data_IF_994542503612
#
_entry.id   IF_994542503612
#
_cell.length_a   1.000
_cell.length_b   1.000
_cell.length_c   1.000
_cell.angle_alpha   90.00
_cell.angle_beta   90.00
_cell.angle_gamma   90.00
#
_symmetry.space_group_name_H-M   'P 1'
#
loop_
_entity.id
_entity.type
_entity.pdbx_description
1 polymer ?
#
# COMPACT_ATOMS: atom_id res chain seq x y z
N UNK A 1 -44.04 -13.59 20.84
CA UNK A 1 -42.75 -13.09 21.69
C UNK A 1 -41.58 -13.56 20.60
N UNK A 2 -41.05 -12.43 20.28
CA UNK A 2 -39.84 -12.66 18.95
C UNK A 2 -38.39 -12.82 19.10
N UNK A 3 -37.90 -13.90 18.44
CA UNK A 3 -36.86 -14.68 17.54
C UNK A 3 -35.62 -13.58 18.10
N UNK A 4 -36.01 -12.72 18.08
CA UNK A 4 -34.53 -11.09 18.19
C UNK A 4 -34.22 -10.79 19.30
N UNK A 5 -34.43 -11.10 20.62
CA UNK A 5 -34.20 -10.90 21.62
C UNK A 5 -33.24 -12.27 22.13
N UNK A 6 -32.99 -13.44 21.71
CA UNK A 6 -32.05 -14.12 22.38
C UNK A 6 -30.61 -14.06 21.76
N UNK A 7 -30.67 -12.84 20.43
CA UNK A 7 -29.18 -12.96 20.26
C UNK A 7 -28.33 -11.52 20.99
N UNK A 8 -29.53 -10.79 21.32
CA UNK A 8 -28.18 -9.58 22.37
C UNK A 8 -28.22 -10.23 23.84
N UNK A 9 -28.82 -11.11 24.55
CA UNK A 9 -28.87 -11.95 25.78
C UNK A 9 -27.82 -12.72 25.23
N UNK A 10 -27.37 -13.56 24.30
CA UNK A 10 -26.28 -14.51 24.41
C UNK A 10 -24.83 -13.89 24.23
N UNK A 11 -24.61 -12.58 24.37
CA UNK A 11 -23.37 -11.76 24.07
C UNK A 11 -22.84 -11.38 25.72
N UNK A 12 -23.77 -10.71 26.82
CA UNK A 12 -23.63 -10.82 27.94
C UNK A 12 -23.06 -12.20 28.73
N UNK A 13 -23.46 -12.99 28.08
CA UNK A 13 -22.87 -14.31 28.75
C UNK A 13 -21.73 -15.20 28.22
N UNK A 14 -21.38 -15.09 26.94
CA UNK A 14 -20.25 -15.58 26.05
C UNK A 14 -19.03 -14.75 26.53
N UNK A 15 -19.16 -13.63 27.04
CA UNK A 15 -18.47 -12.84 27.70
C UNK A 15 -17.86 -13.05 29.48
N UNK A 16 -18.73 -14.39 29.79
CA UNK A 16 -18.62 -14.44 30.96
C UNK A 16 -17.77 -15.90 31.08
N UNK A 17 -17.32 -16.87 30.47
CA UNK A 17 -16.11 -17.70 30.60
C UNK A 17 -14.87 -18.00 30.52
N UNK A 18 -14.42 -16.77 30.85
CA UNK A 18 -13.49 -16.13 31.01
C UNK A 18 -13.01 -15.55 32.24
N UNK A 19 -13.47 -16.27 32.87
CA UNK A 19 -13.15 -15.49 34.67
C UNK A 19 -12.44 -16.22 35.26
N UNK A 20 -11.40 -16.45 35.00
CA UNK A 20 -10.07 -16.70 35.46
C UNK A 20 -9.82 -15.74 36.19
N UNK A 21 -9.79 -15.06 37.51
CA UNK A 21 -8.26 -14.09 37.71
C UNK A 21 -7.36 -13.99 37.10
N UNK A 22 -7.01 -12.57 36.97
CA UNK A 22 -6.22 -12.49 36.21
C UNK A 22 -4.60 -12.92 36.81
N UNK A 23 -4.48 -14.13 36.09
CA UNK A 23 -2.71 -14.32 37.08
C UNK A 23 -1.54 -13.56 36.34
N UNK A 24 -1.26 -12.61 37.15
CA UNK A 24 0.24 -11.70 36.94
C UNK A 24 0.98 -12.67 36.18
N UNK A 25 1.04 -12.56 34.83
CA UNK A 25 2.32 -13.16 33.78
C UNK A 25 1.50 -13.26 32.27
N UNK A 26 2.30 -13.62 31.36
CA UNK A 26 2.28 -13.82 29.95
C UNK A 26 0.99 -14.19 29.62
N UNK A 27 0.42 -13.59 28.52
CA UNK A 27 -0.83 -14.35 28.22
C UNK A 27 -0.61 -16.09 27.68
N UNK A 28 -1.70 -16.79 27.60
CA UNK A 28 -1.62 -18.29 27.30
C UNK A 28 -1.55 -18.31 25.63
N UNK A 29 -1.15 -19.24 24.86
CA UNK A 29 -1.32 -19.23 23.89
C UNK A 29 -3.04 -19.40 23.78
N UNK A 30 -3.99 -19.94 24.31
CA UNK A 30 -5.30 -19.74 24.18
C UNK A 30 -5.83 -18.83 23.93
N UNK A 31 -5.43 -18.16 25.17
CA UNK A 31 -6.17 -16.51 25.23
C UNK A 31 -6.02 -15.81 23.57
N UNK A 32 -4.42 -15.85 23.13
CA UNK A 32 -3.91 -15.11 21.96
C UNK A 32 -4.60 -15.68 20.71
N UNK A 33 -5.07 -17.27 20.68
CA UNK A 33 -5.75 -17.74 19.53
C UNK A 33 -7.38 -17.15 19.50
N UNK A 34 -7.86 -16.81 21.21
CA UNK A 34 -9.01 -17.14 21.08
C UNK A 34 -9.01 -14.95 20.76
N UNK A 35 -8.46 -14.46 21.07
CA UNK A 35 -8.02 -12.84 21.08
C UNK A 35 -8.38 -13.00 18.94
N UNK A 36 -7.46 -13.31 18.82
CA UNK A 36 -7.38 -13.56 17.26
C UNK A 36 -8.73 -13.90 16.86
N UNK A 37 -9.16 -15.29 16.64
CA UNK A 37 -10.11 -15.98 16.33
C UNK A 37 -11.98 -14.75 16.54
N UNK A 38 -11.94 -14.14 17.73
CA UNK A 38 -12.51 -13.31 18.04
C UNK A 38 -12.54 -12.17 17.25
N UNK A 39 -11.53 -11.81 16.89
CA UNK A 39 -11.68 -10.32 15.95
C UNK A 39 -11.86 -10.73 14.16
N UNK A 40 -11.20 -12.10 13.52
CA UNK A 40 -11.72 -12.81 12.68
C UNK A 40 -13.05 -12.53 12.59
N UNK A 41 -13.57 -13.53 13.20
CA UNK A 41 -15.47 -13.68 13.24
C UNK A 41 -16.39 -12.89 13.48
N UNK A 42 -15.94 -11.41 14.18
CA UNK A 42 -17.12 -10.92 14.54
C UNK A 42 -16.88 -9.92 13.28
N UNK A 43 -15.50 -9.77 12.98
CA UNK A 43 -15.31 -8.22 11.48
C UNK A 43 -16.10 -9.02 10.68
N UNK A 44 -15.98 -10.22 10.48
CA UNK A 44 -16.97 -11.32 9.24
C UNK A 44 -17.87 -10.84 9.20
N UNK A 45 -18.88 -10.94 10.63
CA UNK A 45 -20.22 -10.56 10.84
C UNK A 45 -20.82 -9.58 10.76
N UNK A 46 -19.63 -8.36 10.97
CA UNK A 46 -20.21 -7.18 10.79
C UNK A 46 -20.03 -6.34 9.29
N UNK A 47 -19.30 -7.26 8.29
CA UNK A 47 -19.17 -6.76 7.04
C UNK A 47 -20.45 -7.62 6.07
N UNK A 48 -20.81 -8.65 6.48
CA UNK A 48 -22.07 -9.49 6.06
C UNK A 48 -23.54 -8.75 6.91
N UNK A 49 -23.58 -8.02 7.81
CA UNK A 49 -24.58 -6.70 8.60
C UNK A 49 -24.23 -5.94 7.66
N UNK A 50 -23.47 -5.32 6.73
CA UNK A 50 -23.07 -3.83 6.48
C UNK A 50 -23.05 -3.00 7.52
N UNK A 51 -22.64 -3.31 8.92
CA UNK A 51 -22.52 -2.55 10.37
C UNK A 51 -20.87 -2.56 10.45
N UNK A 52 -19.56 -2.78 9.71
CA UNK A 52 -18.88 -2.81 10.18
C UNK A 52 -18.37 -1.04 9.92
N UNK A 53 -17.70 -0.50 11.09
CA UNK A 53 -17.33 0.79 11.03
C UNK A 53 -16.15 0.76 11.90
N UNK A 54 -15.55 2.45 11.81
CA UNK A 54 -14.43 2.78 12.88
C UNK A 54 -14.68 2.14 14.51
N UNK A 55 -16.19 2.47 14.95
CA UNK A 55 -16.25 1.91 16.29
C UNK A 55 -16.63 0.77 16.06
N UNK A 56 -17.29 0.15 15.68
CA UNK A 56 -17.26 -1.44 15.96
C UNK A 56 -16.30 -2.22 15.60
N UNK A 57 -15.33 -1.73 14.68
CA UNK A 57 -13.71 -2.25 14.82
C UNK A 57 -12.70 -2.09 16.15
N UNK A 58 -13.34 -1.00 17.10
CA UNK A 58 -12.48 -0.68 17.91
C UNK A 58 -13.19 -1.72 19.67
N UNK A 59 -14.38 -1.61 19.33
CA UNK A 59 -14.93 -2.61 20.04
C UNK A 59 -14.89 -3.89 19.88
N UNK A 60 -14.54 -4.16 18.80
CA UNK A 60 -14.03 -5.66 18.60
C UNK A 60 -12.83 -6.11 19.25
N UNK A 61 -11.95 -4.92 18.91
CA UNK A 61 -10.39 -4.97 19.35
C UNK A 61 -10.33 -5.06 20.87
N UNK A 62 -11.23 -4.22 21.44
CA UNK A 62 -11.26 -4.29 22.96
C UNK A 62 -11.94 -5.61 23.57
N UNK A 63 -13.02 -5.81 23.48
CA UNK A 63 -13.37 -7.58 23.58
C UNK A 63 -12.62 -8.07 23.44
N UNK A 64 -11.74 -8.28 21.94
CA UNK A 64 -10.57 -9.18 22.17
C UNK A 64 -8.98 -9.34 22.63
N UNK A 65 -9.11 -8.14 23.66
CA UNK A 65 -7.89 -7.95 24.57
C UNK A 65 -8.59 -8.01 26.03
N UNK A 66 -10.09 -8.32 26.09
CA UNK A 66 -10.35 -8.72 27.50
C UNK A 66 -9.73 -9.51 28.03
N UNK A 67 -8.92 -9.24 29.53
CA UNK A 67 -8.21 -9.94 30.48
C UNK A 67 -6.87 -10.18 29.96
N UNK A 68 -6.30 -9.18 28.75
CA UNK A 68 -4.70 -9.26 28.28
C UNK A 68 -3.74 -8.51 29.22
N UNK A 69 -3.08 -8.34 29.85
CA UNK A 69 -2.17 -7.27 30.04
C UNK A 69 -0.87 -6.77 29.08
N UNK A 70 -1.41 -6.21 28.11
CA UNK A 70 -0.07 -5.79 27.47
C UNK A 70 0.99 -5.83 28.08
N UNK A 71 1.16 -4.67 29.69
CA UNK A 71 2.90 -4.82 29.90
C UNK A 71 3.41 -6.20 30.07
N UNK A 72 2.90 -7.22 30.25
CA UNK A 72 3.30 -8.85 30.67
C UNK A 72 3.62 -9.26 29.66
N UNK A 73 2.91 -9.04 28.33
CA UNK A 73 3.38 -9.62 27.32
C UNK A 73 5.08 -9.50 26.49
N UNK A 74 5.12 -11.17 26.14
CA UNK A 74 6.82 -11.02 25.31
C UNK A 74 6.64 -10.48 23.91
N UNK A 75 7.88 -10.53 22.95
CA UNK A 75 7.57 -9.71 21.58
C UNK A 75 6.82 -10.41 20.94
N UNK A 76 6.64 -11.73 20.88
CA UNK A 76 6.07 -12.91 19.80
C UNK A 76 4.69 -12.42 20.25
N UNK A 77 3.67 -12.53 21.95
CA UNK A 77 2.87 -12.37 22.34
C UNK A 77 2.39 -10.61 21.55
N UNK A 78 3.20 -10.00 21.48
CA UNK A 78 3.00 -9.16 20.84
C UNK A 78 2.63 -8.78 19.48
N UNK A 79 3.96 -8.91 18.58
CA UNK A 79 3.72 -9.53 17.43
C UNK A 79 2.05 -10.24 16.67
N UNK A 80 2.01 -11.16 17.66
CA UNK A 80 0.84 -12.22 17.30
C UNK A 80 -0.75 -11.07 17.82
N UNK A 81 -0.48 -10.53 18.50
CA UNK A 81 -1.78 -9.31 18.81
C UNK A 81 -1.50 -8.29 17.94
N UNK A 82 -1.03 -7.98 17.18
CA UNK A 82 -0.83 -6.41 16.71
C UNK A 82 -1.96 -6.02 16.11
N UNK A 83 -2.98 -6.76 15.65
CA UNK A 83 -4.31 -6.54 14.83
C UNK A 83 -4.91 -5.93 16.17
N UNK A 84 -5.38 -7.02 17.35
CA UNK A 84 -6.44 -6.29 18.34
C UNK A 84 -6.29 -4.97 19.17
N UNK A 85 -4.71 -5.12 19.13
CA UNK A 85 -3.83 -4.32 20.30
C UNK A 85 -3.98 -3.01 18.92
N UNK A 86 -4.32 -2.76 17.93
CA UNK A 86 -4.51 -1.70 17.04
C UNK A 86 -5.67 -1.54 16.94
N UNK A 87 -6.91 -2.29 16.51
CA UNK A 87 -8.25 -2.13 16.89
C UNK A 87 -8.37 -1.47 18.30
N UNK A 88 -7.99 -2.04 19.36
CA UNK A 88 -8.63 -1.35 20.39
C UNK A 88 -7.92 -0.26 21.01
N UNK A 89 -6.66 0.58 19.88
CA UNK A 89 -6.11 1.89 20.11
C UNK A 89 -5.52 1.71 21.19
N UNK A 90 -4.97 0.60 22.13
CA UNK A 90 -3.44 0.20 22.85
C UNK A 90 -2.56 0.13 22.25
N UNK A 91 -1.79 0.82 21.21
CA UNK A 91 -0.58 1.43 20.55
C UNK A 91 0.13 1.62 21.64
N UNK A 92 0.16 2.72 22.55
CA UNK A 92 0.78 3.24 23.37
C UNK A 92 1.21 2.35 24.72
N UNK A 93 0.30 1.33 24.85
CA UNK A 93 0.57 0.51 25.86
C UNK A 93 1.82 -0.53 25.41
N UNK A 94 1.58 -1.09 24.51
CA UNK A 94 2.34 -1.65 23.41
C UNK A 94 3.49 -1.06 23.17
N UNK A 95 3.58 -0.22 22.98
CA UNK A 95 4.85 0.70 22.60
C UNK A 95 5.26 1.01 23.78
N UNK A 96 5.25 1.22 25.26
CA UNK A 96 5.78 1.55 25.92
C UNK A 96 6.34 -0.35 26.30
N UNK A 97 5.74 -1.13 26.24
CA UNK A 97 6.48 -2.63 26.51
C UNK A 97 7.18 -2.65 25.74
N UNK A 98 7.15 -2.56 24.33
CA UNK A 98 8.19 -3.14 23.35
C UNK A 98 9.67 -1.96 23.52
N UNK A 99 9.36 -0.74 23.97
CA UNK A 99 10.48 0.23 24.55
C UNK A 99 11.72 -0.64 25.57
N UNK A 100 10.62 -1.46 26.64
CA UNK A 100 11.89 -1.80 27.75
C UNK A 100 12.15 -3.39 26.74
N UNK A 101 11.59 -4.14 26.15
CA UNK A 101 11.93 -5.23 25.68
C UNK A 101 12.98 -4.94 24.39
N UNK A 102 12.86 -3.61 24.05
CA UNK A 102 13.99 -3.88 22.88
C UNK A 102 15.03 -3.34 23.86
N UNK A 103 15.43 -3.48 25.06
CA UNK A 103 16.71 -3.02 25.68
C UNK A 103 17.86 -3.95 25.67
N UNK A 104 16.92 -5.55 25.16
CA UNK A 104 17.83 -6.97 25.44
C UNK A 104 18.53 -7.32 23.39
N UNK A 105 19.98 -7.22 24.34
CA UNK A 105 20.48 -7.49 22.83
C UNK A 105 20.20 -8.68 21.78
N UNK A 106 19.58 -9.79 22.14
CA UNK A 106 18.96 -10.43 21.62
C UNK A 106 18.34 -10.65 20.37
N UNK A 107 17.81 -11.80 19.12
CA UNK A 107 17.16 -11.35 18.44
C UNK A 107 15.72 -10.74 19.14
N UNK A 108 14.78 -11.84 20.14
CA UNK A 108 13.73 -10.89 20.49
C UNK A 108 13.82 -9.87 21.22
N UNK A 109 14.86 -8.84 21.55
CA UNK A 109 14.62 -7.36 21.99
C UNK A 109 14.98 -6.60 20.29
N UNK A 110 15.86 -7.08 19.34
CA UNK A 110 15.70 -6.64 18.07
C UNK A 110 14.47 -6.63 17.37
N UNK A 111 13.64 -8.03 17.25
CA UNK A 111 12.02 -7.72 16.91
C UNK A 111 11.22 -6.83 17.57
N UNK A 112 11.68 -6.57 18.76
CA UNK A 112 10.63 -5.51 19.88
C UNK A 112 11.20 -4.26 19.43
N UNK A 113 12.36 -3.97 18.87
CA UNK A 113 12.39 -2.45 18.21
C UNK A 113 12.17 -2.60 16.96
N UNK A 114 11.59 -3.39 16.09
CA UNK A 114 11.24 -3.30 14.57
C UNK A 114 10.15 -3.34 15.05
N UNK A 115 9.27 -3.99 16.27
CA UNK A 115 7.87 -4.18 16.47
C UNK A 115 7.83 -2.82 16.59
N UNK A 116 8.26 -1.79 17.57
CA UNK A 116 8.08 -0.88 18.42
C UNK A 116 8.00 0.46 17.05
N UNK A 117 8.95 0.44 16.06
CA UNK A 117 8.86 1.41 14.78
C UNK A 117 7.46 1.40 13.86
N UNK A 118 6.62 -0.08 14.05
CA UNK A 118 6.02 -0.02 13.57
C UNK A 118 4.29 0.09 13.98
N UNK A 119 4.35 0.05 15.81
CA UNK A 119 3.34 0.26 16.48
C UNK A 119 2.71 1.14 16.46
N UNK A 120 3.97 2.07 16.42
CA UNK A 120 3.62 4.28 16.65
C UNK A 120 2.25 4.60 15.79
N UNK A 121 1.30 5.06 16.65
CA UNK A 121 -0.22 5.91 16.19
C UNK A 121 0.35 6.64 14.44
N UNK A 122 -0.11 6.99 13.42
CA UNK A 122 -0.08 7.71 12.59
C UNK A 122 0.10 8.90 12.82
N UNK A 123 0.32 9.86 13.97
CA UNK A 123 0.09 11.07 14.75
C UNK A 123 1.58 10.97 15.48
N UNK A 124 1.91 10.21 15.60
CA UNK A 124 3.42 9.99 16.55
C UNK A 124 4.07 10.95 15.98
N UNK A 125 5.54 11.63 16.25
CA UNK A 125 6.08 12.95 16.23
C UNK A 125 6.74 12.48 15.59
N UNK A 126 7.79 12.74 14.68
CA UNK A 126 8.48 12.75 14.09
C UNK A 126 9.84 12.10 14.84
N UNK A 127 9.92 12.76 16.05
CA UNK A 127 11.23 12.46 16.87
C UNK A 127 10.97 10.87 17.40
N UNK A 128 10.02 10.71 17.34
CA UNK A 128 9.51 9.62 17.87
C UNK A 128 9.77 8.41 17.00
N UNK A 129 9.54 8.50 15.91
CA UNK A 129 9.62 7.89 14.72
C UNK A 129 10.62 7.48 14.79
N UNK A 130 11.66 8.42 14.29
CA UNK A 130 12.94 9.12 14.12
C UNK A 130 13.90 7.65 15.24
N UNK A 131 13.65 8.18 16.69
CA UNK A 131 14.10 7.39 17.83
C UNK A 131 13.86 5.97 17.51
N UNK A 132 12.47 5.66 17.18
CA UNK A 132 12.09 4.27 16.95
C UNK A 132 12.92 3.25 15.89
N UNK A 133 12.96 4.30 14.56
CA UNK A 133 13.74 3.33 13.46
C UNK A 133 14.81 3.30 13.80
N UNK A 134 15.84 4.74 14.69
CA UNK A 134 16.99 4.40 14.53
C UNK A 134 17.13 3.58 15.41
N UNK A 135 16.65 3.01 16.53
CA UNK A 135 17.03 1.69 17.84
C UNK A 135 17.17 0.59 17.07
N UNK A 136 16.14 0.52 15.94
CA UNK A 136 15.65 -0.62 14.89
C UNK A 136 16.66 -1.13 14.34
N UNK A 137 17.23 -0.27 13.67
CA UNK A 137 18.17 -0.34 12.22
C UNK A 137 19.59 -0.86 13.09
N UNK A 138 19.64 -0.07 14.08
CA UNK A 138 20.90 0.22 14.72
C UNK A 138 21.32 -0.79 15.64
N UNK A 139 20.12 -1.73 16.14
CA UNK A 139 19.79 -2.94 17.12
C UNK A 139 21.14 -4.00 17.00
N UNK A 140 22.16 -4.25 17.50
CA UNK A 140 23.05 -5.53 17.26
C UNK A 140 22.59 -6.30 16.86
N UNK A 141 21.39 -7.23 17.69
CA UNK A 141 21.12 -8.51 16.83
C UNK A 141 19.85 -8.40 15.38
N UNK A 142 19.78 -6.80 14.86
CA UNK A 142 18.91 -7.50 13.52
C UNK A 142 18.93 -7.99 12.59
N UNK A 143 20.43 -8.52 11.96
CA UNK A 143 21.05 -9.09 10.87
C UNK A 143 20.27 -10.60 11.66
N UNK A 144 20.56 -11.23 13.09
CA UNK A 144 20.34 -12.67 13.38
C UNK A 144 18.54 -12.59 13.72
N UNK A 145 18.02 -11.68 13.85
CA UNK A 145 16.34 -11.93 14.08
C UNK A 145 16.11 -11.52 12.25
N UNK A 146 16.57 -10.60 11.57
CA UNK A 146 15.79 -11.25 9.97
C UNK A 146 16.63 -12.78 9.31
N UNK A 147 17.71 -13.25 10.18
CA UNK A 147 17.71 -14.62 9.39
C UNK A 147 17.17 -15.54 10.31
N UNK A 148 16.17 -14.86 11.26
CA UNK A 148 15.13 -16.18 12.04
C UNK A 148 13.77 -15.65 11.56
N UNK A 149 13.38 -14.67 10.39
CA UNK A 149 12.46 -14.31 10.14
C UNK A 149 11.79 -13.84 10.97
N UNK A 150 12.19 -12.51 12.09
CA UNK A 150 12.14 -11.90 12.89
C UNK A 150 12.26 -10.40 12.70
N UNK A 151 11.14 -9.40 13.21
CA UNK A 151 11.64 -8.10 12.67
C UNK A 151 11.61 -7.25 11.37
N UNK A 152 11.24 -7.98 9.98
CA UNK A 152 11.35 -7.87 8.73
C UNK A 152 10.09 -6.89 8.56
N UNK A 153 9.17 -6.36 9.51
CA UNK A 153 7.80 -5.16 9.21
C UNK A 153 8.80 -4.60 9.63
N UNK A 154 10.03 -4.07 10.11
CA UNK A 154 10.95 -2.87 9.94
C UNK A 154 11.10 -2.36 8.02
N UNK A 155 11.31 -3.33 7.52
CA UNK A 155 11.77 -3.31 6.22
C UNK A 155 10.53 -2.57 5.08
N UNK A 156 9.71 -2.88 5.87
CA UNK A 156 8.11 -2.49 5.01
C UNK A 156 7.98 -0.80 5.82
N UNK A 157 7.74 -1.00 6.95
CA UNK A 157 7.81 0.37 7.86
C UNK A 157 8.92 1.38 7.17
N UNK A 158 9.94 1.23 7.04
CA UNK A 158 11.19 2.35 6.27
C UNK A 158 10.42 2.73 4.75
N UNK A 159 9.86 1.67 3.96
CA UNK A 159 8.96 1.84 2.69
C UNK A 159 8.15 3.30 2.73
N UNK A 160 7.33 3.38 4.14
CA UNK A 160 6.22 4.01 4.19
C UNK A 160 6.50 5.14 5.00
N UNK A 161 7.95 5.49 5.75
CA UNK A 161 8.09 6.47 6.53
C UNK A 161 7.86 7.53 5.69
N UNK A 162 7.99 8.43 6.41
CA UNK A 162 8.00 10.03 5.61
C UNK A 162 9.48 10.33 5.31
N UNK A 163 10.00 10.83 4.22
CA UNK A 163 11.04 11.71 3.64
C UNK A 163 11.99 12.60 4.61
N UNK A 164 11.24 13.35 5.49
CA UNK A 164 11.60 13.84 6.85
C UNK A 164 12.73 13.37 7.76
N UNK A 165 11.58 12.22 7.68
CA UNK A 165 12.90 11.08 8.74
C UNK A 165 13.82 10.48 8.25
N UNK A 166 13.60 9.50 7.09
CA UNK A 166 14.35 8.98 6.12
C UNK A 166 15.72 9.83 5.99
N UNK A 167 15.56 11.03 5.55
CA UNK A 167 16.89 12.07 5.40
C UNK A 167 18.07 12.23 6.62
N UNK A 168 17.53 11.94 7.50
CA UNK A 168 17.73 11.82 9.28
C UNK A 168 18.73 10.56 9.26
N UNK A 169 18.39 9.53 8.79
CA UNK A 169 18.63 7.86 8.95
C UNK A 169 19.16 7.40 7.84
N UNK A 170 19.69 7.91 6.83
CA UNK A 170 20.47 7.72 5.77
C UNK A 170 21.48 6.77 6.00
N UNK A 171 22.73 7.10 7.18
CA UNK A 171 23.59 6.12 7.11
C UNK A 171 22.86 4.78 7.86
N UNK A 172 22.23 4.65 8.54
CA UNK A 172 21.31 3.45 9.26
C UNK A 172 20.50 2.87 7.99
N UNK A 173 19.60 3.51 7.03
CA UNK A 173 19.02 3.07 6.14
C UNK A 173 19.83 2.00 4.96
N UNK A 174 21.22 2.93 4.99
CA UNK A 174 22.31 1.81 3.64
C UNK A 174 22.89 0.73 4.83
N UNK A 175 23.47 1.15 5.71
CA UNK A 175 23.83 -0.32 6.48
C UNK A 175 22.95 -1.41 6.79
N UNK A 176 21.13 -1.44 6.94
CA UNK A 176 20.44 -2.19 6.78
C UNK A 176 20.52 -2.94 5.72
N UNK A 177 20.05 -1.78 4.65
CA UNK A 177 20.68 -2.53 2.55
C UNK A 177 21.86 -3.40 2.71
N UNK A 178 22.87 -2.98 3.77
CA UNK A 178 24.05 -4.07 3.06
C UNK A 178 23.54 -5.69 3.68
N UNK A 179 22.93 -5.47 4.81
CA UNK A 179 22.98 -6.67 5.59
C UNK A 179 21.97 -7.34 4.41
N UNK A 180 21.36 -7.32 3.52
CA UNK A 180 20.54 -8.26 2.40
C UNK A 180 20.85 -8.37 1.93
N UNK A 181 20.66 -10.10 1.87
CA UNK A 181 21.45 -10.99 0.86
C UNK A 181 20.44 -12.07 0.26
N UNK A 182 20.85 -12.89 -0.76
CA UNK A 182 20.42 -14.40 -1.10
C UNK A 182 20.82 -15.46 -0.50
N UNK A 183 20.92 -15.24 0.65
CA UNK A 183 21.17 -16.25 1.79
C UNK A 183 19.94 -15.97 3.12
N UNK A 184 19.40 -14.98 3.23
CA UNK A 184 18.44 -14.54 4.07
C UNK A 184 17.17 -15.31 3.23
N UNK A 185 16.11 -15.69 4.28
CA UNK A 185 15.05 -16.60 4.12
C UNK A 185 14.19 -15.43 3.19
N UNK A 186 13.54 -15.98 2.11
CA UNK A 186 12.71 -15.86 1.15
C UNK A 186 11.75 -14.66 1.27
N UNK A 187 10.99 -14.86 3.11
CA UNK A 187 10.52 -13.61 3.68
C UNK A 187 10.64 -12.28 4.03
N UNK A 188 11.97 -12.32 4.15
CA UNK A 188 13.02 -11.05 4.48
C UNK A 188 13.29 -10.55 3.25
N UNK A 189 13.84 -11.28 2.21
CA UNK A 189 13.96 -10.98 1.10
C UNK A 189 13.28 -10.13 0.34
N UNK A 190 12.26 -10.92 0.28
CA UNK A 190 10.71 -10.21 -0.53
C UNK A 190 10.34 -9.21 0.39
N UNK A 191 10.29 -8.41 1.65
CA UNK A 191 10.04 -7.47 2.39
C UNK A 191 10.80 -6.90 1.71
N UNK A 192 12.26 -6.70 2.36
CA UNK A 192 13.44 -5.97 1.70
C UNK A 192 12.73 -4.85 0.35
N UNK A 193 12.44 -5.57 -0.47
CA UNK A 193 12.22 -4.62 -1.87
C UNK A 193 11.06 -3.48 -1.16
N UNK A 194 10.29 -3.69 -0.28
CA UNK A 194 9.37 -2.35 0.43
C UNK A 194 10.17 -1.08 0.82
N UNK A 195 11.05 -1.65 1.45
CA UNK A 195 12.30 -0.19 1.84
C UNK A 195 12.57 0.24 0.49
N UNK A 196 12.90 -0.10 -0.54
CA UNK A 196 13.36 0.90 -1.73
C UNK A 196 12.75 1.86 -2.14
N UNK A 197 11.12 1.84 -1.81
CA UNK A 197 10.54 3.06 -1.46
C UNK A 197 11.04 3.82 -0.86
N UNK A 198 11.28 4.24 0.45
CA UNK A 198 11.72 4.73 1.23
C UNK A 198 13.73 5.64 0.32
N UNK A 199 13.99 4.50 -0.34
CA UNK A 199 15.22 5.57 -0.81
C UNK A 199 14.60 6.21 -1.82
N UNK A 200 13.52 5.85 -2.56
CA UNK A 200 12.64 6.24 -3.93
C UNK A 200 12.21 8.13 -3.47
N UNK A 201 11.87 8.19 -2.08
CA UNK A 201 11.15 9.06 -1.56
C UNK A 201 12.20 10.57 -1.09
N UNK A 202 13.92 9.72 -1.02
CA UNK A 202 14.95 10.33 -0.37
C UNK A 202 14.86 11.65 -1.57
N UNK A 203 14.47 11.56 -3.23
CA UNK A 203 14.55 12.77 -3.79
C UNK A 203 15.85 12.88 -4.70
N UNK A 204 15.84 13.49 -5.93
CA UNK A 204 16.81 13.44 -6.88
C UNK A 204 18.22 12.93 -6.66
N UNK A 205 18.49 13.98 -5.77
CA UNK A 205 19.93 14.02 -5.20
C UNK A 205 20.94 12.80 -4.48
N UNK A 206 19.83 11.49 -4.45
CA UNK A 206 20.56 10.48 -3.88
C UNK A 206 20.81 8.94 -5.16
N UNK A 207 20.84 9.92 -6.76
CA UNK A 207 20.74 8.88 -7.31
C UNK A 207 21.48 7.82 -7.17
N UNK A 208 22.99 7.89 -6.96
CA UNK A 208 24.15 7.12 -7.01
C UNK A 208 23.73 6.03 -5.58
N UNK A 209 23.06 6.50 -4.76
CA UNK A 209 23.06 5.59 -3.39
C UNK A 209 21.98 4.34 -3.67
N UNK A 210 20.69 5.12 -4.85
CA UNK A 210 19.54 5.15 -5.10
C UNK A 210 20.03 3.01 -5.98
N UNK A 211 21.08 3.83 -7.00
CA UNK A 211 21.22 2.51 -7.62
C UNK A 211 22.42 1.35 -7.02
N UNK A 212 23.07 1.92 -6.15
CA UNK A 212 24.01 0.64 -5.32
C UNK A 212 22.90 -0.08 -4.66
N UNK A 213 22.03 0.29 -4.16
CA UNK A 213 20.90 -0.12 -2.73
C UNK A 213 19.88 -1.24 -3.65
N UNK A 214 19.36 -0.52 -5.15
CA UNK A 214 18.30 -1.29 -5.78
C UNK A 214 19.14 -2.05 -6.31
N UNK A 215 20.67 -2.30 -6.76
CA UNK A 215 21.66 -3.55 -7.38
C UNK A 215 21.53 -4.28 -6.63
N UNK A 216 21.78 -4.09 -5.39
CA UNK A 216 22.65 -4.96 -3.87
C UNK A 216 20.39 -6.16 -3.98
N UNK A 217 19.71 -5.12 -3.69
CA UNK A 217 18.19 -5.86 -3.81
C UNK A 217 18.08 -6.74 -4.57
N UNK A 218 17.93 -6.48 -6.00
CA UNK A 218 17.69 -7.08 -7.57
C UNK A 218 18.47 -8.28 -7.36
N UNK A 219 20.15 -8.36 -7.01
CA UNK A 219 20.54 -9.09 -6.90
C UNK A 219 20.20 -10.44 -5.65
N UNK A 220 20.28 -10.16 -4.13
CA UNK A 220 19.87 -10.78 -3.26
C UNK A 220 18.47 -11.36 -3.77
N UNK A 221 17.65 -10.62 -4.36
CA UNK A 221 15.98 -10.95 -4.64
C UNK A 221 15.96 -11.88 -5.78
N UNK A 222 16.84 -11.44 -6.74
CA UNK A 222 17.25 -13.55 -7.92
C UNK A 222 18.27 -14.08 -7.26
N UNK A 223 18.86 -13.99 -6.79
CA UNK A 223 19.93 -15.33 -5.28
C UNK A 223 18.87 -16.02 -5.02
N UNK A 224 17.82 -15.70 -4.01
CA UNK A 224 16.62 -15.83 -3.11
C UNK A 224 15.64 -16.79 -3.55
N UNK A 225 15.03 -16.21 -5.22
CA UNK A 225 14.11 -16.51 -6.12
C UNK A 225 15.00 -18.02 -7.05
N UNK A 226 16.56 -17.94 -7.21
CA UNK A 226 16.44 -19.29 -7.95
C UNK A 226 16.78 -20.40 -6.95
N UNK A 227 16.04 -19.84 -5.33
CA UNK A 227 16.06 -20.78 -4.33
C UNK A 227 15.03 -21.58 -3.14
N UNK A 228 13.85 -20.66 -3.53
CA UNK A 228 13.00 -20.46 -3.45
C UNK A 228 11.55 -21.71 -3.84
N UNK A 229 10.63 -22.17 -2.89
CA UNK A 229 9.49 -22.60 -3.32
C UNK A 229 8.65 -22.14 -4.00
N UNK A 230 7.62 -22.63 -4.99
CA UNK A 230 7.13 -22.29 -5.99
C UNK A 230 6.44 -20.65 -5.65
N UNK A 231 5.91 -21.00 -4.49
CA UNK A 231 4.74 -19.52 -3.86
C UNK A 231 5.73 -18.40 -3.16
N UNK A 232 7.12 -18.37 -2.84
CA UNK A 232 7.79 -17.25 -2.38
C UNK A 232 8.70 -16.79 -4.27
N UNK A 233 9.07 -17.46 -4.61
CA UNK A 233 9.35 -17.85 -6.28
C UNK A 233 8.88 -16.95 -6.66
N UNK A 234 7.62 -17.17 -7.12
CA UNK A 234 6.54 -15.89 -7.96
C UNK A 234 6.56 -14.55 -7.32
N UNK A 235 6.76 -14.50 -5.71
CA UNK A 235 6.93 -13.43 -5.10
C UNK A 235 7.78 -12.54 -5.68
N UNK A 236 9.04 -13.26 -5.31
CA UNK A 236 10.84 -12.81 -5.38
C UNK A 236 10.89 -12.53 -6.65
N UNK A 237 10.20 -13.08 -8.34
CA UNK A 237 10.47 -12.72 -9.67
C UNK A 237 9.76 -11.54 -9.84
N UNK A 238 8.32 -11.40 -9.61
CA UNK A 238 7.65 -9.91 -9.32
C UNK A 238 8.62 -8.55 -9.01
N UNK A 239 8.84 -9.02 -7.88
CA UNK A 239 10.32 -8.20 -6.90
C UNK A 239 11.55 -8.15 -7.57
N UNK A 240 11.40 -8.75 -8.62
CA UNK A 240 13.38 -8.71 -9.38
C UNK A 240 12.81 -7.64 -10.50
N UNK A 241 11.25 -7.99 -10.80
CA UNK A 241 10.70 -7.51 -12.32
C UNK A 241 10.63 -5.95 -11.56
N UNK A 242 10.07 -5.50 -10.22
CA UNK A 242 10.16 -4.39 -10.07
C UNK A 242 11.18 -3.34 -9.73
N UNK A 243 12.53 -4.28 -9.45
CA UNK A 243 13.44 -3.61 -8.93
C UNK A 243 14.19 -3.27 -10.23
N UNK A 244 13.94 -3.83 -11.24
CA UNK A 244 14.72 -4.03 -12.42
C UNK A 244 13.87 -3.10 -13.66
N UNK A 245 12.58 -2.64 -12.98
CA UNK A 245 11.70 -1.54 -13.65
C UNK A 245 12.18 -0.42 -14.10
N UNK A 246 11.59 0.68 -15.02
CA UNK A 246 12.19 2.04 -15.46
C UNK A 246 11.97 3.02 -14.03
N UNK A 247 10.97 2.96 -13.68
CA UNK A 247 10.63 3.94 -12.01
C UNK A 247 11.74 3.25 -10.86
N UNK A 248 11.79 1.89 -10.91
CA UNK A 248 13.49 1.90 -9.90
C UNK A 248 14.41 1.94 -10.12
N UNK A 249 14.96 2.25 -11.50
CA UNK A 249 16.47 2.79 -11.99
C UNK A 249 16.33 4.32 -11.81
N UNK A 250 14.68 5.11 -11.64
CA UNK A 250 14.95 6.59 -11.85
C UNK A 250 14.92 6.89 -13.15
N UNK A 251 14.46 5.82 -14.07
CA UNK A 251 14.54 6.31 -15.48
C UNK A 251 13.12 6.63 -16.06
N UNK A 252 12.24 6.84 -14.81
CA UNK A 252 11.00 7.33 -15.24
C UNK A 252 10.65 8.89 -15.24
N UNK A 253 11.09 9.79 -14.34
CA UNK A 253 10.85 10.91 -14.38
C UNK A 253 11.47 11.23 -15.59
N UNK A 254 10.43 12.76 -15.98
CA UNK A 254 11.31 13.42 -17.21
C UNK A 254 12.33 12.27 -18.70
N UNK A 255 11.51 11.25 -18.40
CA UNK A 255 11.89 10.24 -19.63
C UNK A 255 10.74 9.75 -20.30
N UNK A 256 10.70 9.18 -21.40
CA UNK A 256 9.78 8.68 -22.26
C UNK A 256 8.98 7.82 -21.84
N UNK A 257 7.65 7.82 -21.26
CA UNK A 257 6.93 7.17 -20.86
C UNK A 257 7.41 5.62 -21.32
N UNK A 258 7.19 4.64 -20.39
CA UNK A 258 7.20 3.27 -20.73
C UNK A 258 6.25 2.56 -21.71
N UNK A 259 6.72 1.72 -22.73
CA UNK A 259 5.68 1.22 -23.39
C UNK A 259 4.26 1.02 -22.78
N UNK A 260 3.09 1.32 -23.57
CA UNK A 260 1.86 0.31 -23.19
C UNK A 260 1.14 0.12 -24.79
N UNK A 261 1.17 -1.21 -24.34
CA UNK A 261 0.86 -2.12 -26.02
C UNK A 261 -0.76 -2.49 -25.18
N UNK A 262 -1.51 -1.29 -26.24
CA UNK A 262 -3.19 -1.82 -25.92
C UNK A 262 -3.37 -3.16 -26.77
N UNK A 263 -4.51 -3.85 -25.83
CA UNK A 263 -4.94 -5.30 -26.93
C UNK A 263 -6.32 -4.86 -27.24
N UNK A 264 -7.14 -3.72 -26.22
CA UNK A 264 -8.16 -3.51 -26.74
C UNK A 264 -8.38 -1.78 -26.18
N UNK A 265 -9.24 -1.48 -26.62
CA UNK A 265 -9.92 0.33 -26.31
C UNK A 265 -11.34 0.31 -26.51
N UNK A 266 -11.61 1.28 -25.36
CA UNK A 266 -13.37 1.47 -25.85
C UNK A 266 -13.20 3.09 -26.56
N UNK A 267 -12.05 3.76 -27.27
CA UNK A 267 -11.86 4.25 -28.07
C UNK A 267 -10.81 3.69 -29.18
N UNK A 268 -11.79 3.58 -30.46
CA UNK A 268 -10.35 2.54 -31.41
C UNK A 268 -9.52 3.76 -32.06
N UNK A 269 -9.28 5.05 -31.35
CA UNK A 269 -8.33 5.18 -32.11
C UNK A 269 -6.96 5.48 -31.51
N UNK A 270 -7.01 4.93 -30.01
CA UNK A 270 -6.02 4.98 -29.19
C UNK A 270 -5.55 3.28 -28.83
N UNK A 271 -5.00 2.69 -29.76
CA UNK A 271 -3.61 1.41 -30.03
C UNK A 271 -2.64 1.78 -29.25
N UNK A 272 -1.86 3.21 -29.20
CA UNK A 272 -0.88 3.21 -28.45
C UNK A 272 -0.85 4.61 -27.74
N UNK A 273 0.42 4.42 -26.82
CA UNK A 273 0.58 5.79 -26.35
C UNK A 273 1.35 7.13 -27.40
N UNK A 274 1.84 6.92 -28.64
CA UNK A 274 2.15 8.05 -29.75
C UNK A 274 0.80 8.31 -30.40
N UNK A 275 -0.63 7.74 -29.96
CA UNK A 275 -1.22 7.76 -30.80
C UNK A 275 -1.77 9.51 -30.12
N UNK A 276 -1.39 9.92 -28.98
CA UNK A 276 -1.65 11.05 -28.11
C UNK A 276 -0.99 11.85 -27.86
N UNK A 277 0.22 11.85 -28.53
CA UNK A 277 1.49 12.87 -28.79
C UNK A 277 0.76 14.12 -29.45
N UNK A 278 1.40 15.15 -28.65
CA UNK A 278 0.66 16.66 -28.60
C UNK A 278 -0.44 16.52 -27.77
N UNK A 279 -0.74 15.68 -26.73
CA UNK A 279 -1.66 16.23 -25.74
C UNK A 279 -1.20 15.75 -24.10
N UNK A 280 -1.48 16.67 -22.95
CA UNK A 280 -0.93 15.85 -21.71
C UNK A 280 -1.74 14.76 -21.76
N UNK A 281 -0.96 13.34 -21.41
CA UNK A 281 -2.10 12.30 -20.63
C UNK A 281 -2.32 12.43 -19.48
N UNK A 282 -3.27 11.62 -18.96
CA UNK A 282 -3.38 11.29 -17.45
C UNK A 282 -4.01 9.88 -17.29
N UNK A 283 -2.54 9.24 -17.21
CA UNK A 283 -2.99 7.56 -17.48
C UNK A 283 -3.45 7.53 -16.08
N UNK A 284 -4.74 6.28 -15.66
CA UNK A 284 -5.15 6.52 -14.52
C UNK A 284 -5.10 4.71 -15.03
N UNK A 285 -4.30 4.01 -13.60
CA UNK A 285 -4.38 2.43 -13.47
C UNK A 285 -5.03 2.37 -12.71
N UNK A 286 -6.15 1.27 -12.90
CA UNK A 286 -6.66 1.12 -12.06
C UNK A 286 -7.87 -0.46 -12.15
N UNK A 287 -8.08 -1.20 -11.72
CA UNK A 287 -9.42 -2.31 -12.21
C UNK A 287 -10.99 -2.56 -11.34
N UNK A 288 -11.71 -3.25 -11.71
CA UNK A 288 -13.04 -3.33 -11.85
C UNK A 288 -13.49 -3.80 -10.47
N UNK A 289 -12.48 -4.07 -9.92
CA UNK A 289 -12.31 -5.27 -8.43
C UNK A 289 -12.02 -3.75 -7.28
N UNK A 290 -11.40 -3.17 -8.13
CA UNK A 290 -11.03 -1.68 -6.83
C UNK A 290 -11.71 -0.89 -6.46
N UNK A 291 -12.48 -1.18 -5.19
CA UNK A 291 -13.43 -0.47 -4.71
C UNK A 291 -12.45 1.38 -4.69
N UNK A 292 -11.65 1.77 -4.38
CA UNK A 292 -11.19 3.10 -3.85
C UNK A 292 -10.88 3.55 -5.44
N UNK A 293 -10.42 2.79 -6.54
CA UNK A 293 -10.70 3.46 -8.01
C UNK A 293 -12.01 3.67 -8.23
N UNK A 294 -12.99 2.49 -8.24
CA UNK A 294 -14.61 3.00 -8.53
C UNK A 294 -15.07 4.48 -7.18
N UNK A 295 -14.48 4.89 -6.20
CA UNK A 295 -14.93 5.59 -5.32
C UNK A 295 -13.97 7.09 -6.04
N UNK A 296 -13.32 6.66 -7.07
CA UNK A 296 -12.64 7.98 -7.12
C UNK A 296 -13.27 9.07 -8.95
N UNK A 297 -14.16 7.96 -9.31
CA UNK A 297 -14.76 7.89 -10.66
C UNK A 297 -15.15 9.63 -10.72
N UNK A 298 -15.98 9.64 -9.66
CA UNK A 298 -16.55 11.12 -9.67
C UNK A 298 -15.52 12.46 -10.01
N UNK A 299 -14.11 12.22 -9.49
CA UNK A 299 -13.31 13.17 -9.55
C UNK A 299 -12.59 12.70 -11.20
N UNK A 300 -12.49 11.90 -11.08
CA UNK A 300 -12.27 11.75 -12.86
C UNK A 300 -12.97 12.36 -13.78
N UNK A 301 -14.21 12.09 -13.61
CA UNK A 301 -15.38 13.28 -14.30
C UNK A 301 -15.14 14.17 -14.50
N UNK A 302 -15.02 14.85 -13.37
CA UNK A 302 -14.80 16.00 -13.22
C UNK A 302 -13.51 16.79 -13.97
N UNK A 303 -12.09 16.49 -13.32
CA UNK A 303 -11.58 16.43 -14.06
C UNK A 303 -11.48 16.08 -15.87
N UNK A 304 -12.48 15.29 -16.93
CA UNK A 304 -12.55 15.09 -17.74
C UNK A 304 -13.00 16.25 -18.33
N UNK A 305 -14.20 16.85 -17.70
CA UNK A 305 -15.15 17.70 -18.02
C UNK A 305 -14.53 19.19 -18.06
N UNK A 306 -13.15 19.34 -17.12
CA UNK A 306 -12.82 20.73 -17.04
C UNK A 306 -11.68 20.66 -18.04
N UNK A 307 -11.19 20.06 -18.76
CA UNK A 307 -10.42 19.90 -19.89
C UNK A 307 -11.23 19.30 -21.31
N UNK A 308 -12.38 19.28 -21.20
CA UNK A 308 -13.22 19.35 -22.70
C UNK A 308 -12.73 20.22 -23.29
N UNK A 309 -12.48 19.94 -24.77
CA UNK A 309 -12.07 21.15 -25.89
C UNK A 309 -10.73 21.76 -25.72
N UNK A 310 -9.88 21.12 -24.73
CA UNK A 310 -8.29 21.17 -24.14
C UNK A 310 -7.25 20.20 -24.84
N UNK A 311 -6.35 20.40 -25.39
CA UNK A 311 -5.33 19.20 -25.50
C UNK A 311 -5.30 18.12 -24.46
N UNK A 312 -5.75 17.73 -23.49
CA UNK A 312 -5.87 16.80 -22.43
C UNK A 312 -6.41 16.05 -22.91
N UNK A 313 -5.86 14.22 -22.57
CA UNK A 313 -6.84 12.86 -22.21
C UNK A 313 -6.81 12.27 -21.22
N UNK A 314 -7.43 11.72 -20.63
CA UNK A 314 -7.67 11.30 -19.82
C UNK A 314 -7.80 9.48 -19.55
N UNK A 315 -6.87 8.82 -19.50
CA UNK A 315 -7.16 6.96 -20.04
C UNK A 315 -7.31 6.19 -19.03
N UNK A 316 -7.54 5.79 -18.53
CA UNK A 316 -8.20 4.32 -17.39
C UNK A 316 -6.91 2.78 -18.15
N UNK A 317 -6.38 2.66 -17.47
CA UNK A 317 -5.37 1.66 -17.87
C UNK A 317 -5.68 0.76 -16.95
N UNK A 318 -5.89 -0.70 -17.58
CA UNK A 318 -5.90 -2.05 -16.85
C UNK A 318 -5.41 -2.71 -17.52
N UNK A 319 -5.50 -4.34 -17.07
CA UNK A 319 -4.85 -5.35 -17.54
C UNK A 319 -5.69 -6.36 -17.48
N UNK A 320 -5.67 -7.84 -18.29
CA UNK A 320 -6.40 -8.74 -17.47
C UNK A 320 -6.51 -9.44 -16.55
N UNK A 321 -7.47 -9.38 -15.55
CA UNK A 321 -7.34 -9.66 -14.38
C UNK A 321 -7.81 -10.79 -13.83
N UNK A 322 -8.80 -11.49 -15.26
CA UNK A 322 -9.25 -13.24 -14.83
C UNK A 322 -10.72 -13.16 -13.77
N UNK A 323 -10.74 -11.91 -13.79
CA UNK A 323 -12.03 -11.50 -13.40
C UNK A 323 -12.66 -10.13 -13.75
N UNK A 324 -14.01 -10.13 -13.66
CA UNK A 324 -14.86 -8.19 -13.69
C UNK A 324 -15.79 -8.32 -12.99
N UNK A 325 -16.01 -7.62 -12.44
CA UNK A 325 -16.79 -6.85 -11.41
C UNK A 325 -18.09 -5.90 -11.86
N UNK A 326 -19.34 -6.43 -11.74
CA UNK A 326 -20.20 -5.57 -12.21
C UNK A 326 -21.35 -5.76 -10.83
N UNK A 327 -22.31 -4.86 -11.19
CA UNK A 327 -23.63 -4.50 -9.89
C UNK A 327 -23.87 -5.74 -9.20
N UNK A 328 -23.46 -7.22 -9.89
CA UNK A 328 -24.45 -8.25 -9.27
C UNK A 328 -23.25 -9.28 -8.78
N UNK A 329 -21.88 -8.50 -8.64
CA UNK A 329 -20.44 -9.50 -8.26
C UNK A 329 -19.80 -9.71 -9.16
N UNK A 330 -18.78 -10.91 -8.38
CA UNK A 330 -17.63 -11.09 -9.68
C UNK A 330 -18.41 -11.91 -10.82
N UNK A 331 -17.35 -11.70 -11.81
CA UNK A 331 -17.77 -12.83 -12.60
C UNK A 331 -16.11 -13.18 -12.97
N UNK A 332 -16.12 -14.70 -13.19
CA UNK A 332 -14.70 -15.61 -13.31
C UNK A 332 -14.85 -15.26 -14.94
N UNK A 333 -13.69 -14.97 -14.71
CA UNK A 333 -13.38 -14.88 -16.81
C UNK A 333 -11.88 -15.50 -16.34
N UNK A 334 -11.40 -16.16 -15.65
CA UNK A 334 -10.11 -16.59 -15.79
C UNK A 334 -9.75 -17.97 -17.26
N UNK A 335 -8.53 -17.52 -17.89
CA UNK A 335 -8.66 -17.99 -19.10
C UNK A 335 -9.91 -17.67 -20.36
N UNK A 336 -10.53 -16.70 -20.18
CA UNK A 336 -11.34 -16.03 -20.86
C UNK A 336 -11.08 -14.27 -21.07
N UNK A 337 -10.08 -14.10 -21.22
CA UNK A 337 -9.27 -12.52 -21.98
C UNK A 337 -10.29 -12.26 -22.49
N UNK A 338 -11.28 -12.28 -23.36
CA UNK A 338 -11.93 -11.73 -24.27
C UNK A 338 -13.54 -11.36 -23.94
N UNK A 339 -13.96 -12.64 -22.85
CA UNK A 339 -15.09 -11.93 -22.18
C UNK A 339 -14.94 -11.27 -20.90
N UNK A 340 -13.64 -11.30 -20.45
CA UNK A 340 -13.71 -10.22 -19.76
C UNK A 340 -13.32 -8.74 -20.19
N UNK A 341 -12.83 -8.85 -21.30
CA UNK A 341 -12.91 -7.19 -22.41
C UNK A 341 -14.37 -6.70 -22.79
N UNK A 342 -15.17 -7.70 -22.93
CA UNK A 342 -16.54 -7.72 -23.55
C UNK A 342 -17.34 -6.96 -22.81
N UNK A 343 -16.93 -7.48 -21.43
CA UNK A 343 -18.38 -6.60 -20.32
C UNK A 343 -17.91 -5.49 -20.03
N UNK A 344 -16.30 -4.72 -19.95
CA UNK A 344 -16.06 -3.65 -19.98
C UNK A 344 -17.22 -2.41 -20.42
N UNK A 345 -17.63 -2.84 -21.64
CA UNK A 345 -18.14 -1.05 -22.15
C UNK A 345 -20.01 -1.09 -21.75
N UNK A 346 -20.27 -2.23 -20.75
CA UNK A 346 -21.60 -2.60 -19.89
C UNK A 346 -20.82 -1.60 -18.72
N UNK A 347 -19.69 -2.45 -17.96
CA UNK A 347 -19.25 -1.77 -16.88
C UNK A 347 -18.86 -0.03 -16.76
N UNK A 348 -18.43 0.32 -18.26
CA UNK A 348 -18.41 2.30 -18.16
C UNK A 348 -19.30 2.43 -17.81
N UNK A 349 -20.75 2.18 -18.72
CA UNK A 349 -21.93 2.90 -19.01
C UNK A 349 -22.81 2.63 -17.49
N UNK A 350 -23.11 1.84 -16.52
CA UNK A 350 -23.12 1.36 -15.05
C UNK A 350 -22.43 2.40 -14.60
N UNK A 351 -21.20 3.00 -14.46
CA UNK A 351 -20.80 3.50 -13.72
C UNK A 351 -20.03 5.70 -14.17
N UNK A 352 -20.93 5.55 -15.39
CA UNK A 352 -20.87 6.50 -16.04
C UNK A 352 -19.83 6.91 -16.23
N UNK A 353 -19.01 6.17 -16.65
CA UNK A 353 -17.20 6.52 -17.26
C UNK A 353 -17.19 7.48 -18.35
N UNK A 354 -16.91 8.38 -18.81
CA UNK A 354 -16.92 9.24 -19.70
C UNK A 354 -15.63 9.02 -20.51
N UNK A 355 -14.33 8.46 -19.86
CA UNK A 355 -13.12 8.56 -20.15
C UNK A 355 -13.14 7.23 -21.26
N UNK A 356 -11.96 7.25 -22.18
CA UNK A 356 -11.44 6.46 -22.91
C UNK A 356 -10.82 4.60 -21.73
N UNK A 357 -11.11 4.22 -21.71
CA UNK A 357 -10.75 2.48 -21.19
C UNK A 357 -9.73 1.89 -22.03
N UNK A 358 -8.53 1.95 -21.70
CA UNK A 358 -7.93 0.60 -22.37
C UNK A 358 -7.08 -0.43 -21.33
N UNK A 359 -7.37 -2.28 -22.44
CA UNK A 359 -6.63 -2.86 -21.74
C UNK A 359 -5.46 -2.99 -22.32
N UNK A 360 -4.14 -2.63 -21.71
CA UNK A 360 -2.56 -3.44 -21.87
C UNK A 360 -2.47 -4.50 -21.41
N UNK A 361 -1.11 -5.05 -22.91
CA UNK A 361 -0.55 -6.01 -21.99
C UNK A 361 -0.03 -6.25 -21.17
N UNK A 362 0.83 -5.19 -20.65
CA UNK A 362 1.55 -4.81 -19.12
C UNK A 362 0.71 -4.94 -17.97
N UNK A 363 0.67 -5.70 -17.39
CA UNK A 363 0.16 -5.96 -15.71
C UNK A 363 -0.24 -4.43 -15.45
N UNK A 364 -1.27 -4.13 -14.92
CA UNK A 364 -2.03 -3.04 -14.21
C UNK A 364 -1.13 -2.42 -12.99
N UNK A 365 -0.48 -3.81 -12.18
CA UNK A 365 0.83 -3.48 -11.52
C UNK A 365 2.28 -2.98 -12.08
N UNK A 366 2.40 -2.13 -13.11
CA UNK A 366 3.33 -2.30 -13.81
C UNK A 366 5.00 -1.32 -13.36
N UNK A 367 5.76 -2.58 -13.23
CA UNK A 367 6.80 -2.09 -12.45
C UNK A 367 7.79 -0.79 -13.00
N UNK A 368 7.35 -1.00 -14.30
CA UNK A 368 8.38 0.31 -15.09
C UNK A 368 7.81 1.72 -14.61
N UNK A 369 6.31 1.55 -14.53
CA UNK A 369 5.41 3.23 -13.99
C UNK A 369 5.76 3.15 -12.35
N UNK A 370 5.97 1.86 -11.51
CA UNK A 370 6.15 1.46 -10.20
C UNK A 370 4.88 1.83 -9.86
N UNK A 371 3.93 1.31 -9.84
CA UNK A 371 2.35 0.42 -9.62
C UNK A 371 2.55 0.02 -8.91
N UNK A 372 3.00 0.17 -7.44
CA UNK A 372 2.56 -0.72 -6.03
C UNK A 372 1.29 -0.95 -5.86
N UNK A 373 0.30 0.11 -6.02
CA UNK A 373 -1.07 -0.74 -5.62
C UNK A 373 -1.67 0.59 -6.59
N UNK A 374 -3.24 0.46 -6.70
CA UNK A 374 -4.29 1.05 -7.23
C UNK A 374 -5.52 1.65 -6.54
N UNK A 375 -6.09 2.97 -6.53
CA UNK A 375 -5.53 3.39 -8.03
C UNK A 375 -4.10 4.50 -8.17
N UNK A 376 -3.60 4.72 -9.12
CA UNK A 376 -2.51 5.15 -9.36
C UNK A 376 -2.37 6.39 -10.90
N UNK A 377 -1.63 7.30 -10.97
CA UNK A 377 -2.09 8.00 -11.82
C UNK A 377 -0.61 8.71 -11.80
N UNK A 378 -0.07 8.62 -13.76
CA UNK A 378 0.84 9.43 -14.37
C UNK A 378 0.19 10.49 -15.30
N UNK A 379 0.75 11.23 -15.07
CA UNK A 379 1.03 12.52 -16.44
C UNK A 379 1.67 12.76 -17.50
N UNK A 380 1.64 12.81 -18.13
CA UNK A 380 2.51 12.57 -19.70
C UNK A 380 2.66 13.98 -20.27
N UNK A 381 3.75 14.77 -20.35
CA UNK A 381 3.62 15.97 -21.31
C UNK A 381 3.13 15.50 -22.83
N UNK A 382 2.68 16.38 -23.97
CA UNK A 382 2.67 16.45 -24.80
C UNK A 382 3.97 15.24 -25.71
N UNK A 383 5.20 16.07 -25.24
CA UNK A 383 6.03 15.07 -25.80
C UNK A 383 6.35 13.49 -25.74
N UNK A 384 5.22 12.79 -24.34
CA UNK A 384 5.16 11.57 -24.13
C UNK A 384 6.19 11.15 -23.51
N UNK A 385 6.46 12.14 -22.43
CA UNK A 385 7.54 11.80 -20.95
C UNK A 385 6.35 12.25 -19.75
N UNK A 386 7.06 11.05 -19.13
CA UNK A 386 6.71 11.47 -17.62
C UNK A 386 6.33 12.59 -16.61
N UNK A 387 6.01 13.46 -16.20
CA UNK A 387 6.26 14.15 -15.52
C UNK A 387 5.69 14.48 -14.06
N UNK A 388 4.85 13.57 -13.79
CA UNK A 388 4.16 13.19 -12.59
C UNK A 388 3.79 12.15 -12.26
N UNK A 389 3.89 11.69 -11.40
CA UNK A 389 3.53 9.81 -11.13
C UNK A 389 3.28 9.63 -9.59
N UNK A 390 2.81 8.66 -9.49
CA UNK A 390 2.11 8.05 -7.85
C UNK A 390 1.06 9.17 -7.77
N UNK A 391 0.08 9.73 -7.91
CA UNK A 391 -1.00 10.58 -8.00
C UNK A 391 -2.05 9.66 -7.20
N UNK A 392 -2.91 10.41 -6.66
CA UNK A 392 -4.45 9.78 -6.54
C UNK A 392 -5.19 10.20 -6.94
N UNK A 393 -6.55 9.16 -8.23
CA UNK A 393 -7.26 9.96 -8.36
C UNK A 393 -8.44 10.97 -7.68
N UNK A 394 -8.88 10.16 -6.49
CA UNK A 394 -9.21 10.33 -5.69
C UNK A 394 -9.07 11.62 -4.87
N UNK A 395 -8.43 11.88 -4.78
CA UNK A 395 -7.56 13.29 -4.35
C UNK A 395 -8.11 14.80 -4.39
N UNK A 396 -8.22 16.08 -4.38
CA UNK A 396 -8.65 17.09 -4.74
C UNK A 396 -8.03 17.46 -6.24
N UNK A 397 -8.88 17.95 -6.88
CA UNK A 397 -8.74 18.11 -8.35
C UNK A 397 -7.42 19.57 -8.61
N UNK A 398 -7.76 20.38 -7.49
CA UNK A 398 -7.07 21.42 -7.69
C UNK A 398 -5.25 21.11 -7.89
N UNK A 399 -4.42 20.69 -6.88
CA UNK A 399 -3.26 19.45 -7.14
C UNK A 399 -3.01 19.15 -8.57
N UNK A 400 -4.23 18.27 -9.48
CA UNK A 400 -4.08 17.37 -10.22
C UNK A 400 -3.85 18.51 -11.08
N UNK A 401 -4.90 19.46 -11.23
CA UNK A 401 -4.98 20.52 -12.23
C UNK A 401 -4.00 21.35 -12.46
N UNK A 402 -3.33 21.98 -11.49
CA UNK A 402 -2.12 23.07 -11.30
C UNK A 402 -1.17 22.06 -12.46
N UNK A 403 -0.76 20.80 -12.16
CA UNK A 403 0.39 20.37 -13.20
C UNK A 403 -0.12 19.99 -14.25
N UNK A 404 -1.17 19.82 -15.00
CA UNK A 404 -1.91 19.41 -16.15
C UNK A 404 -1.84 20.72 -16.84
N UNK A 405 -2.12 22.19 -16.28
CA UNK A 405 -2.20 23.56 -16.55
C UNK A 405 -0.65 24.30 -16.93
N UNK A 406 0.13 23.49 -15.99
CA UNK A 406 1.78 24.21 -15.94
C UNK A 406 2.45 23.19 -16.96
N UNK A 407 2.32 22.45 -17.85
CA UNK A 407 2.30 21.51 -18.65
C UNK A 407 2.00 21.95 -19.87
N UNK A 408 0.60 22.25 -20.39
CA UNK A 408 0.03 22.53 -21.30
C UNK A 408 0.59 24.33 -21.24
N UNK A 409 0.75 25.08 -20.55
CA UNK A 409 1.76 26.15 -20.90
C UNK A 409 2.85 26.31 -21.30
N UNK A 410 3.80 25.29 -20.63
CA UNK A 410 5.10 24.93 -20.93
C UNK A 410 5.26 24.51 -22.41
N UNK A 411 3.95 23.86 -22.71
CA UNK A 411 4.05 23.75 -23.97
C UNK A 411 3.41 24.66 -24.93
N UNK A 412 3.16 25.92 -24.87
CA UNK A 412 2.09 27.07 -25.38
C UNK A 412 1.36 26.18 -25.84
N UNK A 413 0.35 25.54 -25.37
CA UNK A 413 -0.80 24.99 -25.66
C UNK A 413 -2.06 25.58 -24.47
N UNK A 414 -3.46 25.64 -25.63
CA UNK A 414 -4.48 26.12 -24.91
C UNK A 414 -4.85 25.85 -23.42
N UNK A 415 -5.17 26.00 -23.01
CA UNK A 415 -5.31 25.72 -21.23
C UNK A 415 -6.66 26.59 -20.34
N UNK A 416 -7.29 26.11 -19.68
CA UNK A 416 -8.43 26.65 -18.95
C UNK A 416 -8.30 27.57 -17.96
N UNK A 417 -9.05 28.05 -17.94
CA UNK A 417 -9.56 29.02 -16.56
C UNK A 417 -8.35 28.97 -14.91
N UNK A 418 -7.75 29.32 -14.75
CA UNK A 418 -7.02 28.75 -13.38
C UNK A 418 -8.21 28.34 -12.36
N UNK A 419 -7.63 27.20 -11.88
CA UNK A 419 -8.58 26.26 -10.51
C UNK A 419 -8.30 27.57 -9.54
N UNK A 420 -9.78 28.31 -9.27
CA UNK A 420 -10.16 29.26 -7.91
C UNK A 420 -10.36 28.32 -6.76
N UNK A 421 -8.90 27.86 -5.89
CA UNK A 421 -8.91 27.76 -5.02
C UNK A 421 -9.96 28.25 -3.90
N UNK A 422 -11.34 28.07 -3.33
CA UNK A 422 -11.73 28.63 -2.15
C UNK A 422 -11.01 27.71 -1.01
N UNK A 423 -10.32 28.81 -0.46
CA UNK A 423 -9.69 28.15 1.37
C UNK A 423 -10.81 28.09 1.89
N UNK A 424 -11.11 26.60 1.66
CA UNK A 424 -11.97 26.39 3.30
C UNK A 424 -11.11 26.86 4.06
N UNK A 425 -12.18 27.72 5.04
CA UNK A 425 -11.78 28.09 6.45
C UNK A 425 -11.43 26.42 6.90
N UNK A 426 -10.56 26.14 8.32
CA UNK A 426 -10.31 25.14 8.98
C UNK A 426 -11.84 25.65 10.13
N UNK A 427 -12.74 24.51 9.86
CA UNK A 427 -13.41 24.46 11.08
C UNK A 427 -12.28 23.77 12.42
N UNK A 428 -11.85 24.64 13.67
CA UNK A 428 -11.24 24.39 14.34
C UNK A 428 -12.13 22.49 14.81
#
# INVERSE_FOLDING_TARGET
MNLRNKASWMWMVAGLAVCGAALAGPATQEQIDGANELMKTRLAELRAEKKLNAETYKETGEAALAGIEIGELTTGQISALMRPISAAERQPEAAARLRTLAADRTADGAEAAALLATVLPRDASEEERLTALRGAMTHPALREALMQERGEELLSELGWTKKEVLLQLEPELRSVATMISGEMPARVVGNARYMYNGFMALGEDHGAMREEVRGRLLKATKDAAAKAEEADKVRLEKNAEFLAGAYARGELMNHKAPALTVEWSSDPSITSLSDLKGKVVVLDFWATWCGPCIASFPNVRELVERYEGYPVVVVGVTSIQGAHYGADGPIDCKGEPDKERSLMAGFMQEKDMTWPVVFAKQEVFNPDYGVNGIPHVAILDPDGKVRHNGLHPGGPIAPKAEKIDALLKEFNLAAPAPVVVEQAEATN
#
